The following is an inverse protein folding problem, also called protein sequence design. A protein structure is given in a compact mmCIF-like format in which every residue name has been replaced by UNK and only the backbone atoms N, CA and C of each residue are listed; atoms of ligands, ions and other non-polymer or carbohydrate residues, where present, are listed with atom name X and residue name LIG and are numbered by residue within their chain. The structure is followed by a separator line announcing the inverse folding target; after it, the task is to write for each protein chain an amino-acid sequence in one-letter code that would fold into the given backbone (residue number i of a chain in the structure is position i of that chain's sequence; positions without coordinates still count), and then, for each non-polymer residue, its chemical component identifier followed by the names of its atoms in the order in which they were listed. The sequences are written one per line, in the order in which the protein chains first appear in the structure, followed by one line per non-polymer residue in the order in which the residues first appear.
data_IF_519808847332
#
_entry.id   IF_519808847332
#
_cell.length_a   1.000
_cell.length_b   1.000
_cell.length_c   1.000
_cell.angle_alpha   90.00
_cell.angle_beta   90.00
_cell.angle_gamma   90.00
#
_symmetry.space_group_name_H-M   'P 1'
#
loop_
_entity.id
_entity.type
_entity.pdbx_description
1 polymer ?
#
# COMPACT_ATOMS: atom_id res chain seq x y z
N UNK A 1 -2.30 -6.23 -2.96
CA UNK A 1 -2.43 -4.56 -2.45
C UNK A 1 -2.54 -3.66 -3.01
N UNK A 2 -3.34 -2.35 -2.78
CA UNK A 2 -3.36 -1.26 -3.15
C UNK A 2 -3.19 0.31 -2.69
N UNK A 3 -2.72 0.89 -3.53
CA UNK A 3 -2.36 2.33 -3.21
C UNK A 3 -3.29 3.69 -3.57
N UNK A 4 -3.44 4.29 -2.44
CA UNK A 4 -3.90 5.74 -2.87
C UNK A 4 -3.20 6.68 -2.69
N UNK A 5 -3.35 8.08 -3.58
CA UNK A 5 -2.82 8.95 -3.57
C UNK A 5 -3.33 10.05 -3.47
N UNK A 6 -4.64 10.10 -3.20
CA UNK A 6 -6.32 11.02 -2.94
C UNK A 6 -6.73 10.59 -1.86
N UNK A 7 -6.12 9.91 -0.22
CA UNK A 7 -6.89 10.04 0.79
C UNK A 7 -7.34 8.82 0.93
N UNK A 8 -7.64 7.80 0.13
CA UNK A 8 -8.83 6.83 -0.20
C UNK A 8 -9.66 6.57 -0.50
N UNK A 9 -9.68 8.15 -1.79
CA UNK A 9 -11.44 8.12 -2.66
C UNK A 9 -10.84 7.08 -3.70
N UNK A 10 -10.11 6.92 -4.01
CA UNK A 10 -9.25 6.15 -5.68
C UNK A 10 -8.68 5.06 -4.97
N UNK A 11 -8.48 3.85 -5.63
CA UNK A 11 -7.53 2.71 -5.14
C UNK A 11 -6.60 2.00 -6.95
N UNK A 12 -5.49 2.13 -6.65
CA UNK A 12 -4.73 1.33 -7.84
C UNK A 12 -4.17 -0.24 -7.06
N UNK A 13 -4.89 -0.71 -7.85
CA UNK A 13 -3.81 -2.24 -7.29
C UNK A 13 -2.40 -2.57 -8.17
N UNK A 14 -1.77 -2.85 -7.09
CA UNK A 14 -0.49 -3.68 -7.36
C UNK A 14 -0.20 -5.34 -7.27
N UNK A 15 0.33 -5.39 -8.51
CA UNK A 15 0.97 -7.13 -8.52
C UNK A 15 1.98 -7.44 -7.49
N UNK A 16 1.12 -8.78 -7.49
CA UNK A 16 2.33 -9.62 -6.42
C UNK A 16 3.14 -10.33 -7.14
N UNK A 17 4.59 -10.20 -6.94
CA UNK A 17 5.75 -10.78 -7.51
C UNK A 17 6.43 -12.20 -6.70
N UNK A 18 6.94 -12.99 -7.35
CA UNK A 18 7.33 -14.27 -7.09
C UNK A 18 8.63 -13.87 -5.50
N UNK A 19 8.73 -12.92 -5.36
CA UNK A 19 10.00 -12.64 -4.46
C UNK A 19 9.62 -11.33 -3.22
N UNK A 20 8.28 -11.44 -3.27
CA UNK A 20 7.62 -11.05 -2.03
C UNK A 20 7.29 -9.73 -2.56
N UNK A 21 7.49 -8.98 -3.61
CA UNK A 21 7.19 -7.75 -3.32
C UNK A 21 5.81 -7.68 -4.37
N UNK A 22 5.35 -6.54 -3.93
CA UNK A 22 3.54 -5.69 -4.70
C UNK A 22 4.24 -4.17 -5.17
N UNK A 23 4.00 -4.80 -6.79
CA UNK A 23 4.53 -4.00 -8.05
C UNK A 23 3.62 -2.83 -8.65
N UNK A 24 3.70 -1.34 -8.97
CA UNK A 24 2.90 -0.94 -9.47
C UNK A 24 3.67 -0.73 -11.05
N UNK A 25 2.97 -0.80 -11.99
CA UNK A 25 3.84 -0.59 -13.70
C UNK A 25 4.25 0.99 -13.90
N UNK A 26 3.84 1.62 -12.84
CA UNK A 26 4.68 2.97 -13.19
C UNK A 26 4.53 3.67 -11.63
N UNK A 27 5.59 4.15 -11.04
CA UNK A 27 5.28 4.95 -9.72
C UNK A 27 3.96 5.92 -9.24
N UNK A 28 3.65 6.29 -8.78
CA UNK A 28 2.75 6.76 -7.83
C UNK A 28 2.69 8.19 -8.35
N UNK A 29 3.68 8.86 -8.53
CA UNK A 29 3.95 10.17 -8.92
C UNK A 29 3.63 11.45 -7.61
N UNK A 30 3.72 10.86 -6.19
CA UNK A 30 3.22 11.28 -5.08
C UNK A 30 4.33 11.01 -4.36
N UNK A 31 4.64 11.74 -3.08
CA UNK A 31 5.64 11.64 -2.12
C UNK A 31 5.08 10.85 -0.99
N UNK A 32 3.83 11.10 -0.80
CA UNK A 32 3.19 10.19 0.47
C UNK A 32 1.88 9.58 -0.34
N UNK A 33 1.81 8.09 0.18
CA UNK A 33 0.20 7.76 -0.29
C UNK A 33 -0.36 6.64 1.12
N UNK A 34 -1.89 6.21 0.73
CA UNK A 34 -1.89 5.22 1.82
C UNK A 34 -2.01 3.83 1.18
N UNK A 35 -1.82 3.07 1.92
CA UNK A 35 -1.71 1.72 1.18
C UNK A 35 -2.72 0.47 2.29
N UNK A 36 -3.18 0.11 1.30
CA UNK A 36 -4.49 -0.96 1.66
C UNK A 36 -3.75 -2.01 1.55
N UNK A 37 -4.04 -3.33 2.49
CA UNK A 37 -4.00 -4.67 2.07
C UNK A 37 -5.23 -5.16 2.98
N UNK A 38 -5.62 -6.29 2.00
CA UNK A 38 -7.05 -7.50 2.05
C UNK A 38 -6.64 -8.37 2.29
N UNK A 39 -6.77 -9.29 3.68
CA UNK A 39 -6.28 -10.79 3.95
C UNK A 39 -6.93 -11.39 3.13
N UNK A 40 -6.75 -12.85 2.99
CA UNK A 40 -7.34 -13.50 2.35
C UNK A 40 -8.66 -13.88 3.06
N UNK A 41 -9.27 -13.72 4.29
CA UNK A 41 -10.16 -13.71 5.09
C UNK A 41 -10.99 -12.50 4.73
N UNK A 42 -10.51 -11.90 4.27
CA UNK A 42 -11.98 -10.51 3.69
C UNK A 42 -11.19 -9.14 4.47
N UNK A 43 -10.87 -9.32 5.57
CA UNK A 43 -10.13 -7.73 6.35
C UNK A 43 -9.17 -7.20 5.77
N UNK A 44 -9.16 -5.66 6.23
CA UNK A 44 -8.18 -4.73 5.51
C UNK A 44 -7.47 -3.95 6.35
N UNK A 45 -6.57 -3.57 6.46
CA UNK A 45 -5.61 -2.85 7.13
C UNK A 45 -5.46 -1.53 6.03
N UNK A 46 -5.23 -0.66 6.67
CA UNK A 46 -4.89 0.70 5.94
C UNK A 46 -3.76 1.66 6.61
N UNK A 47 -2.79 1.59 5.99
CA UNK A 47 -1.28 2.59 6.27
C UNK A 47 -1.60 3.79 5.58
N UNK A 48 -1.73 4.63 6.58
CA UNK A 48 -2.50 6.01 6.34
C UNK A 48 -0.33 6.75 6.13
N UNK A 49 -0.54 7.42 4.61
CA UNK A 49 0.68 8.85 4.84
C UNK A 49 1.74 7.85 4.88
N UNK A 50 2.31 6.96 4.08
CA UNK A 50 3.57 5.88 3.85
C UNK A 50 4.49 7.01 2.95
N UNK A 51 5.84 7.51 3.33
CA UNK A 51 6.64 8.35 2.51
C UNK A 51 7.00 7.14 1.14
N UNK A 52 7.19 8.26 0.30
CA UNK A 52 7.93 7.69 -0.91
C UNK A 52 9.29 7.27 -1.12
N UNK A 53 10.18 7.38 -0.23
CA UNK A 53 11.81 7.39 -0.63
C UNK A 53 12.36 6.28 -0.60
N UNK A 54 13.08 5.74 -1.09
CA UNK A 54 13.73 4.61 -1.31
C UNK A 54 14.33 4.21 -0.04
N UNK A 55 14.75 2.61 0.61
CA UNK A 55 14.74 2.36 1.86
C UNK A 55 14.52 2.67 2.94
N UNK A 56 12.84 3.32 2.80
CA UNK A 56 11.98 3.59 4.05
C UNK A 56 11.09 2.25 4.93
N UNK A 57 11.25 2.06 6.00
CA UNK A 57 10.17 1.44 6.65
C UNK A 57 9.57 2.03 7.19
N UNK A 58 8.60 1.39 7.23
CA UNK A 58 6.95 1.95 7.92
C UNK A 58 6.22 1.05 8.62
N UNK A 59 6.41 1.10 9.95
CA UNK A 59 5.53 0.37 11.07
C UNK A 59 4.08 0.51 10.83
N UNK A 60 2.79 -0.19 10.57
CA UNK A 60 1.50 0.00 10.65
C UNK A 60 1.32 0.10 12.24
N UNK A 61 0.26 0.96 12.28
CA UNK A 61 -0.42 0.95 13.77
C UNK A 61 -1.81 -0.48 14.08
N UNK A 62 -1.75 -1.29 13.21
CA UNK A 62 -3.09 -2.36 13.72
C UNK A 62 -3.03 -3.49 12.98
N UNK A 63 -2.91 -4.62 13.42
CA UNK A 63 -3.14 -5.97 12.39
C UNK A 63 -4.34 -6.16 12.06
N UNK A 64 -4.22 -7.44 11.31
CA UNK A 64 -6.00 -7.47 10.98
C UNK A 64 -6.36 -8.49 12.13
N UNK A 65 -7.88 -7.92 12.22
CA UNK A 65 -8.64 -8.98 13.40
C UNK A 65 -8.64 -10.63 13.13
#
# INVERSE_FOLDING_TARGET
MEVSTDQGKTWKAAQRTTYNFFEISSGVGASSAWIRVTSRAGSSVVVQNVPMPPDVVRSATKNYA
#
